data_IF_710206467839
#
_entry.id   IF_710206467839
#
_cell.length_a   1.000
_cell.length_b   1.000
_cell.length_c   1.000
_cell.angle_alpha   90.00
_cell.angle_beta   90.00
_cell.angle_gamma   90.00
#
_symmetry.space_group_name_H-M   'P 1'
#
loop_
_entity.id
_entity.type
_entity.pdbx_description
1 polymer ?
#
# COMPACT_ATOMS: atom_id res chain seq x y z
N UNK A 1 -25.58 -33.91 16.94
CA UNK A 1 -24.84 -34.02 15.66
C UNK A 1 -23.14 -33.61 15.45
N UNK A 2 -22.59 -34.15 16.09
CA UNK A 2 -20.96 -34.12 16.08
C UNK A 2 -20.23 -33.44 15.17
N UNK A 3 -19.67 -32.70 15.10
CA UNK A 3 -19.22 -31.76 13.92
C UNK A 3 -17.77 -32.46 13.42
N UNK A 4 -17.60 -33.54 13.02
CA UNK A 4 -17.13 -34.22 12.31
C UNK A 4 -15.74 -33.03 11.96
N UNK A 5 -14.54 -33.20 12.11
CA UNK A 5 -13.62 -31.73 12.08
C UNK A 5 -13.66 -31.09 10.88
N UNK A 6 -13.88 -31.98 9.48
CA UNK A 6 -13.84 -31.37 7.90
C UNK A 6 -14.95 -30.07 7.84
N UNK A 7 -14.20 -29.26 8.51
CA UNK A 7 -15.10 -27.59 8.20
C UNK A 7 -14.29 -26.98 6.87
N UNK A 8 -15.08 -26.62 6.30
CA UNK A 8 -14.62 -25.89 4.56
C UNK A 8 -13.72 -24.41 5.07
N UNK A 9 -12.52 -25.18 5.16
CA UNK A 9 -11.86 -23.35 5.33
C UNK A 9 -11.95 -22.92 4.40
N UNK A 10 -12.30 -21.38 4.76
CA UNK A 10 -12.16 -20.14 3.67
C UNK A 10 -10.62 -19.73 3.34
N UNK A 11 -10.64 -20.16 1.71
CA UNK A 11 -9.35 -20.33 0.89
C UNK A 11 -9.11 -18.67 1.49
N UNK A 12 -7.26 -18.82 1.51
CA UNK A 12 -6.43 -17.43 1.65
C UNK A 12 -6.20 -16.73 0.86
N UNK A 13 -7.11 -17.09 -0.38
CA UNK A 13 -7.01 -16.70 -1.68
C UNK A 13 -8.00 -15.37 -1.68
N UNK A 14 -6.72 -14.34 -2.61
CA UNK A 14 -7.25 -12.59 -2.57
C UNK A 14 -7.89 -12.72 -4.10
N UNK A 15 -9.03 -11.58 -3.47
CA UNK A 15 -9.82 -11.76 -4.64
C UNK A 15 -9.47 -10.59 -5.22
N UNK A 16 -8.89 -10.40 -6.56
CA UNK A 16 -8.59 -9.19 -7.02
C UNK A 16 -9.58 -8.88 -7.82
N UNK A 17 -10.60 -8.89 -8.53
CA UNK A 17 -11.39 -8.94 -9.63
C UNK A 17 -12.02 -7.62 -8.55
N UNK A 18 -12.36 -8.24 -7.08
CA UNK A 18 -13.75 -7.36 -6.40
C UNK A 18 -12.83 -6.23 -5.56
N UNK A 19 -11.47 -6.15 -6.07
CA UNK A 19 -10.90 -4.88 -5.15
C UNK A 19 -10.83 -3.59 -6.02
N UNK A 20 -11.22 -2.58 -5.20
CA UNK A 20 -11.25 -1.35 -5.85
C UNK A 20 -9.77 -0.51 -6.09
N UNK A 21 -9.07 -0.43 -7.27
CA UNK A 21 -8.03 -0.11 -7.67
C UNK A 21 -7.75 1.61 -7.99
N UNK A 22 -8.93 1.89 -7.55
CA UNK A 22 -9.08 4.18 -7.98
C UNK A 22 -7.86 4.25 -7.37
N UNK A 23 -7.75 4.12 -6.29
CA UNK A 23 -6.75 4.53 -5.02
C UNK A 23 -5.23 4.56 -6.11
N UNK A 24 -4.80 3.15 -6.62
CA UNK A 24 -3.42 2.95 -7.17
C UNK A 24 -3.76 4.01 -8.45
N UNK A 25 -4.35 3.76 -9.25
CA UNK A 25 -4.44 4.46 -10.89
C UNK A 25 -4.40 6.57 -10.52
N UNK A 26 -5.43 6.61 -9.33
CA UNK A 26 -5.39 8.25 -9.47
C UNK A 26 -3.66 8.28 -8.85
N UNK A 27 -2.89 7.95 -8.07
CA UNK A 27 -1.29 7.62 -7.64
C UNK A 27 -0.61 7.72 -8.53
N UNK A 28 -1.04 6.57 -9.76
CA UNK A 28 -0.30 6.38 -10.90
C UNK A 28 -0.28 7.56 -11.68
N UNK A 29 -1.16 7.99 -12.00
CA UNK A 29 -1.34 9.03 -13.04
C UNK A 29 -0.45 10.47 -12.91
N UNK A 30 -0.81 11.00 -11.19
CA UNK A 30 -0.05 11.89 -10.70
C UNK A 30 1.51 11.25 -9.89
N UNK A 31 1.75 10.44 -10.04
CA UNK A 31 3.38 9.87 -10.03
C UNK A 31 3.61 8.40 -10.66
N UNK A 32 4.05 8.82 -11.88
CA UNK A 32 4.11 7.81 -12.70
C UNK A 32 5.61 6.85 -12.45
N UNK A 33 6.57 7.09 -11.39
CA UNK A 33 7.63 6.22 -11.02
C UNK A 33 6.56 5.32 -9.75
N UNK A 34 5.21 5.60 -9.34
CA UNK A 34 4.66 4.13 -8.97
C UNK A 34 4.98 3.31 -9.59
N UNK A 35 4.56 3.11 -10.83
CA UNK A 35 5.27 1.75 -11.22
C UNK A 35 5.88 1.58 -11.40
N UNK A 36 7.25 1.76 -11.36
CA UNK A 36 8.47 1.09 -12.13
C UNK A 36 8.96 0.49 -10.18
N UNK A 37 8.38 0.63 -9.51
CA UNK A 37 8.29 -0.05 -7.96
C UNK A 37 8.61 -1.50 -7.89
N UNK A 38 9.62 -2.49 -7.48
CA UNK A 38 10.13 -3.64 -7.84
C UNK A 38 9.60 -3.98 -6.10
N UNK A 39 9.09 -3.22 -5.37
CA UNK A 39 8.86 -3.90 -3.93
C UNK A 39 10.08 -4.75 -3.24
N UNK A 40 10.97 -4.66 -3.40
CA UNK A 40 12.41 -4.56 -2.79
C UNK A 40 12.48 -4.29 -1.47
N UNK A 41 11.70 -3.35 -1.02
CA UNK A 41 11.82 -3.30 0.43
C UNK A 41 13.17 -2.57 0.96
N UNK A 42 14.09 -1.74 0.26
CA UNK A 42 14.78 -0.60 0.59
C UNK A 42 14.35 0.56 1.66
N UNK A 43 12.92 0.91 0.91
CA UNK A 43 12.28 2.11 1.92
C UNK A 43 11.93 2.02 2.88
N UNK A 44 11.20 0.30 3.40
CA UNK A 44 10.85 -0.13 4.66
C UNK A 44 12.09 -0.31 5.80
N UNK A 45 12.99 -0.70 5.20
CA UNK A 45 14.75 -0.90 5.63
C UNK A 45 15.12 0.74 6.37
N UNK A 46 14.70 1.81 5.48
CA UNK A 46 15.66 2.53 6.10
C UNK A 46 14.33 3.26 6.79
N UNK A 47 12.95 3.01 6.82
CA UNK A 47 12.17 3.86 7.49
C UNK A 47 12.07 3.98 9.25
N UNK A 48 12.62 4.88 9.97
CA UNK A 48 12.20 5.26 11.30
C UNK A 48 11.15 5.09 11.93
N UNK A 49 9.83 5.00 11.36
CA UNK A 49 8.60 4.57 11.48
C UNK A 49 8.13 3.38 12.10
N UNK A 50 9.05 2.44 10.90
CA UNK A 50 9.16 1.04 10.92
C UNK A 50 9.76 0.68 12.29
N UNK A 51 10.62 0.98 12.51
CA UNK A 51 11.40 0.50 13.93
C UNK A 51 10.85 0.29 14.94
N UNK A 52 9.64 1.65 15.55
CA UNK A 52 8.78 1.80 16.20
C UNK A 52 7.09 1.36 16.43
N UNK A 53 6.70 1.63 15.00
CA UNK A 53 5.51 0.81 14.28
C UNK A 53 5.05 0.06 13.56
N UNK A 54 4.31 -1.15 13.45
CA UNK A 54 3.84 -1.53 12.13
C UNK A 54 3.51 -0.79 10.99
N UNK A 55 4.64 -0.42 10.11
CA UNK A 55 4.70 0.50 9.45
C UNK A 55 5.56 -0.05 8.12
N UNK A 56 5.06 -0.29 7.11
CA UNK A 56 5.78 -1.04 6.03
C UNK A 56 5.92 -0.16 4.79
N UNK A 57 6.35 0.59 3.95
CA UNK A 57 6.16 0.96 3.08
C UNK A 57 6.03 0.07 1.89
N UNK A 58 6.89 -0.87 2.00
CA UNK A 58 6.79 -1.56 1.02
C UNK A 58 5.45 -2.47 0.92
N UNK A 59 4.98 -2.90 2.53
CA UNK A 59 3.65 -3.30 2.46
C UNK A 59 2.37 -2.77 1.71
N UNK A 60 2.66 -1.62 1.96
CA UNK A 60 1.83 -0.42 1.59
C UNK A 60 1.39 -0.32 -0.01
N UNK A 61 2.63 -0.60 -0.78
CA UNK A 61 3.02 -0.45 -1.66
C UNK A 61 2.56 -1.81 -2.71
N UNK A 62 1.96 -2.71 -1.96
CA UNK A 62 1.60 -4.37 -2.49
C UNK A 62 0.28 -3.77 -2.28
N UNK A 63 -0.07 -3.43 -1.17
CA UNK A 63 -1.94 -3.36 -0.75
C UNK A 63 -2.08 -2.65 -1.73
N UNK A 64 -1.53 -1.50 -2.00
CA UNK A 64 -1.76 0.08 -3.04
C UNK A 64 -2.47 -0.96 -4.16
N UNK A 65 -1.63 -1.30 -4.74
CA UNK A 65 -1.28 -1.69 -6.06
C UNK A 65 -2.42 -3.48 -6.18
N UNK A 66 -2.60 -4.01 -5.58
CA UNK A 66 -3.68 -5.25 -5.12
C UNK A 66 -5.33 -4.36 -4.58
N UNK A 67 -5.55 -3.29 -4.57
CA UNK A 67 -6.51 -2.59 -4.15
C UNK A 67 -7.02 -2.73 -2.47
N UNK A 68 -6.38 -3.02 -1.98
CA UNK A 68 -6.59 -3.69 -0.03
C UNK A 68 -6.62 -2.48 0.42
N UNK A 69 -7.31 -1.48 0.18
CA UNK A 69 -7.12 -0.38 0.96
C UNK A 69 -7.62 0.32 1.70
N UNK A 70 -8.25 -1.10 2.44
CA UNK A 70 -8.70 -0.70 4.12
C UNK A 70 -7.30 -0.88 5.20
N UNK A 71 -6.52 -1.85 4.29
CA UNK A 71 -4.95 -2.26 5.35
C UNK A 71 -4.15 -0.94 5.20
N UNK A 72 -4.23 -0.25 4.21
CA UNK A 72 -3.07 0.89 3.65
C UNK A 72 -3.68 2.34 4.29
N UNK A 73 -5.42 2.46 5.02
CA UNK A 73 -6.16 3.51 5.36
C UNK A 73 -5.39 3.71 6.39
N UNK A 74 -5.06 2.49 7.71
CA UNK A 74 -4.25 2.73 8.92
C UNK A 74 -2.66 2.90 9.34
N UNK A 75 -2.42 2.39 7.88
CA UNK A 75 -0.76 2.30 8.23
C UNK A 75 -0.31 3.93 7.51
N UNK A 76 -0.95 4.37 6.92
CA UNK A 76 -0.22 5.45 5.97
C UNK A 76 -0.45 6.74 7.00
N UNK A 77 -1.36 6.47 7.64
CA UNK A 77 -1.31 7.83 8.97
C UNK A 77 -0.28 7.87 9.75
N UNK A 78 0.98 6.99 9.74
CA UNK A 78 1.66 6.61 11.06
C UNK A 78 3.10 7.62 9.93
N UNK A 79 3.14 7.86 8.81
CA UNK A 79 4.20 8.38 7.92
C UNK A 79 4.45 9.47 8.72
N UNK A 80 5.59 10.13 9.01
CA UNK A 80 6.15 11.47 9.54
C UNK A 80 6.80 11.97 7.83
N UNK A 81 6.56 11.74 7.13
CA UNK A 81 6.75 12.62 5.53
C UNK A 81 8.33 12.72 5.39
N UNK A 82 9.58 12.08 6.54
CA UNK A 82 10.88 12.51 6.33
C UNK A 82 11.82 12.52 5.42
N UNK A 83 11.11 11.52 4.31
CA UNK A 83 11.50 11.54 3.35
C UNK A 83 12.80 10.49 2.91
N UNK A 84 13.40 9.53 3.91
CA UNK A 84 14.45 8.84 4.30
C UNK A 84 14.50 7.95 2.99
N UNK A 85 13.20 7.17 2.59
CA UNK A 85 12.74 6.68 1.94
C UNK A 85 13.15 6.38 0.31
N UNK A 86 12.80 7.54 0.07
CA UNK A 86 13.80 8.48 -1.23
C UNK A 86 14.50 8.11 -1.95
N UNK A 87 15.61 8.30 -1.19
CA UNK A 87 17.10 8.61 -0.57
C UNK A 87 17.73 6.85 -1.26
N UNK A 88 17.37 5.87 -0.56
CA UNK A 88 17.42 4.13 -0.89
C UNK A 88 16.84 3.57 -1.63
N UNK A 89 16.07 4.39 -2.89
CA UNK A 89 15.19 3.61 -3.29
C UNK A 89 16.00 3.40 -4.51
N UNK A 90 16.18 2.08 -5.07
CA UNK A 90 17.34 1.93 -6.26
C UNK A 90 16.34 1.98 -7.62
N UNK A 91 15.38 1.98 -7.42
CA UNK A 91 14.47 2.52 -9.11
C UNK A 91 14.01 4.14 -9.12
N UNK A 92 14.58 4.57 -8.00
CA UNK A 92 14.46 6.47 -7.90
C UNK A 92 12.82 6.69 -8.33
N UNK A 93 11.76 5.78 -7.34
CA UNK A 93 10.90 5.76 -7.18
C UNK A 93 10.08 7.10 -5.97
N UNK A 94 9.83 8.55 -6.50
CA UNK A 94 9.53 9.43 -5.52
C UNK A 94 8.05 8.85 -4.48
N UNK A 95 8.91 8.12 -3.21
CA UNK A 95 8.09 7.27 -2.01
C UNK A 95 7.81 8.45 -1.20
N UNK A 96 8.38 9.32 -1.58
CA UNK A 96 7.52 10.41 -0.50
C UNK A 96 6.10 11.19 -1.03
N UNK A 97 6.46 11.51 -2.19
CA UNK A 97 5.18 11.86 -3.09
C UNK A 97 4.12 10.94 -2.85
N UNK A 98 4.68 9.68 -3.69
CA UNK A 98 3.54 9.13 -3.50
C UNK A 98 2.85 8.62 -1.86
N UNK A 99 3.32 8.79 -0.87
CA UNK A 99 2.68 8.44 0.02
C UNK A 99 1.41 9.75 0.75
N UNK A 100 2.23 11.30 -0.11
CA UNK A 100 1.13 12.21 0.11
C UNK A 100 -0.08 12.16 -1.17
N UNK A 101 -0.18 11.63 -2.23
CA UNK A 101 -0.75 11.43 -3.39
C UNK A 101 -1.97 10.20 -2.59
N UNK A 102 -1.66 9.35 -1.72
CA UNK A 102 -2.47 8.53 -1.44
C UNK A 102 -3.22 9.09 -0.08
N UNK A 103 -2.15 10.15 1.00
CA UNK A 103 -3.52 10.49 2.13
C UNK A 103 -4.35 11.23 1.70
N UNK A 104 -3.93 11.64 0.12
CA UNK A 104 -4.80 13.05 -0.58
C UNK A 104 -5.72 12.13 -1.49
N UNK A 105 -5.77 11.21 -1.79
CA UNK A 105 -6.71 10.46 -2.32
C UNK A 105 -7.95 9.68 -1.12
N UNK A 106 -7.32 9.46 -0.42
CA UNK A 106 -8.30 9.25 0.99
C UNK A 106 -9.20 9.84 1.51
N UNK A 107 -8.62 11.12 1.48
CA UNK A 107 -9.27 12.97 1.89
C UNK A 107 -10.15 13.03 1.00
N UNK A 108 -10.35 13.11 -0.06
CA UNK A 108 -10.96 13.14 -1.24
C UNK A 108 -12.27 11.84 -1.82
N UNK A 109 -11.92 11.31 -0.83
CA UNK A 109 -13.12 9.99 -1.21
C UNK A 109 -13.33 9.38 -2.29
N UNK A 110 -12.05 9.09 -3.17
CA UNK A 110 -12.31 9.00 -4.29
C UNK A 110 -12.72 7.53 -4.48
N UNK A 111 -13.99 6.83 -4.49
CA UNK A 111 -14.31 6.02 -5.41
C UNK A 111 -14.54 5.31 -6.69
N UNK A 112 -14.46 6.39 -7.50
CA UNK A 112 -14.15 6.04 -8.85
C UNK A 112 -12.87 6.65 -9.54
N UNK A 113 -12.18 6.04 -9.65
CA UNK A 113 -11.63 5.95 -11.07
C UNK A 113 -11.43 4.90 -12.14
N UNK A 114 -12.71 4.84 -12.74
CA UNK A 114 -12.41 4.09 -14.33
C UNK A 114 -13.03 2.51 -13.64
#
# INVERSE_FOLDING_TARGET
MDKFGFTLVKGRRIDYDSNDRSIAEYVSAHEPSFRICIECGCCSAACTTGNFTQFSLREIQILLKRGENDGVRDKIKKCMLCGKCTLVCPRGVNTRNVILLIQEAFRKNIKNAV
#
